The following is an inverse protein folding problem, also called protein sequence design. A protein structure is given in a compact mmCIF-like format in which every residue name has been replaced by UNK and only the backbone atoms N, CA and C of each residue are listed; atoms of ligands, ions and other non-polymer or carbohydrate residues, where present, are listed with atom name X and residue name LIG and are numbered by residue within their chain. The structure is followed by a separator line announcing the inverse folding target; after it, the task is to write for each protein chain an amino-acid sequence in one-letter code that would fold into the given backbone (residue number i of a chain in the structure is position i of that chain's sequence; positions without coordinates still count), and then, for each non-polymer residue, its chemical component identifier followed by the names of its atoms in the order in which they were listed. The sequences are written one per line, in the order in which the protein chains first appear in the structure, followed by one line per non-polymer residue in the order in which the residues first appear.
data_IF_507317966727
#
_entry.id   IF_507317966727
#
_cell.length_a   1.000
_cell.length_b   1.000
_cell.length_c   1.000
_cell.angle_alpha   90.00
_cell.angle_beta   90.00
_cell.angle_gamma   90.00
#
_symmetry.space_group_name_H-M   'P 1'
#
loop_
_entity.id
_entity.type
_entity.pdbx_description
1 polymer ?
#
# COMPACT_ATOMS: atom_id res chain seq x y z
N UNK A 1 5.31 13.36 -8.34
CA UNK A 1 6.01 12.37 -7.37
C UNK A 1 5.32 10.56 -8.09
N UNK A 2 6.05 9.51 -8.03
CA UNK A 2 5.33 8.47 -7.71
C UNK A 2 4.86 8.16 -6.91
N UNK A 3 3.69 7.31 -6.83
CA UNK A 3 2.76 6.85 -6.23
C UNK A 3 3.17 5.03 -5.97
N UNK A 4 3.99 4.70 -4.76
CA UNK A 4 4.06 3.38 -4.44
C UNK A 4 2.22 2.59 -3.98
N UNK A 5 2.15 1.13 -3.99
CA UNK A 5 1.38 0.19 -3.66
C UNK A 5 2.11 -0.76 -3.35
N UNK A 6 2.06 -1.08 -2.03
CA UNK A 6 2.80 -2.51 -1.22
C UNK A 6 2.05 -3.25 -0.96
N UNK A 7 2.18 -4.57 -1.14
CA UNK A 7 1.64 -5.65 -0.19
C UNK A 7 2.70 -6.35 0.75
N UNK A 8 2.27 -6.88 1.84
CA UNK A 8 2.85 -7.25 3.03
C UNK A 8 2.27 -8.38 3.37
N UNK A 9 2.17 -9.73 3.40
CA UNK A 9 1.41 -10.88 3.74
C UNK A 9 1.67 -11.04 5.51
N UNK A 10 2.44 -10.68 6.15
CA UNK A 10 2.95 -10.32 7.17
C UNK A 10 4.01 -9.44 7.87
N UNK A 11 3.08 -8.40 8.71
CA UNK A 11 4.08 -7.09 9.14
C UNK A 11 5.51 -6.94 9.00
N UNK A 12 6.24 -6.15 8.85
CA UNK A 12 7.84 -5.96 8.27
C UNK A 12 8.37 -7.56 7.62
N UNK A 13 7.13 -8.15 6.44
CA UNK A 13 7.18 -8.82 5.72
C UNK A 13 8.03 -8.62 4.64
N UNK A 14 8.03 -9.90 3.26
CA UNK A 14 8.94 -9.67 2.15
C UNK A 14 7.78 -8.28 1.50
N UNK A 15 7.93 -7.33 1.00
CA UNK A 15 7.07 -5.87 0.26
C UNK A 15 7.09 -6.24 -1.26
N UNK A 16 5.72 -6.74 -1.85
CA UNK A 16 5.69 -6.70 -3.01
C UNK A 16 5.31 -5.08 -3.41
N UNK A 17 6.11 -4.55 -4.39
CA UNK A 17 5.66 -3.03 -4.76
C UNK A 17 5.31 -2.91 -6.40
N UNK A 18 4.40 -2.10 -6.39
CA UNK A 18 4.56 -1.41 -7.61
C UNK A 18 4.28 -0.33 -7.78
N UNK A 19 4.54 0.71 -8.90
CA UNK A 19 4.62 2.25 -8.50
C UNK A 19 3.92 2.79 -10.31
N UNK A 20 3.13 3.88 -9.76
CA UNK A 20 2.22 4.43 -11.07
C UNK A 20 3.11 5.82 -10.54
N UNK A 21 2.74 6.53 -11.45
CA UNK A 21 3.00 8.28 -12.02
C UNK A 21 1.65 9.19 -11.79
N UNK A 22 0.66 8.31 -11.70
CA UNK A 22 -0.56 8.98 -10.89
C UNK A 22 -1.44 8.07 -9.54
N UNK A 23 -1.96 9.00 -9.07
CA UNK A 23 -2.48 8.78 -7.91
C UNK A 23 -3.67 7.70 -8.28
N UNK A 24 -4.67 7.64 -9.16
CA UNK A 24 -5.84 7.13 -9.72
C UNK A 24 -5.43 6.18 -9.74
N UNK A 25 -4.74 5.61 -11.16
CA UNK A 25 -3.83 3.85 -11.05
C UNK A 25 -3.49 3.61 -9.65
N UNK A 26 -2.55 3.95 -8.71
CA UNK A 26 -2.35 3.97 -8.03
C UNK A 26 -3.40 3.54 -6.55
N UNK A 27 -4.00 3.92 -6.69
CA UNK A 27 -5.49 4.08 -5.87
C UNK A 27 -6.56 2.72 -6.46
N UNK A 28 -6.28 2.34 -7.80
CA UNK A 28 -7.66 1.31 -8.56
C UNK A 28 -6.04 -0.09 -8.02
N UNK A 29 -5.12 0.03 -7.77
CA UNK A 29 -4.65 -1.30 -7.41
C UNK A 29 -4.41 -1.81 -5.94
N UNK A 30 -4.23 -0.60 -5.23
CA UNK A 30 -4.50 -0.18 -4.10
C UNK A 30 -5.85 -1.77 -3.47
N UNK A 31 -7.05 -0.88 -4.43
CA UNK A 31 -8.56 -1.58 -3.87
C UNK A 31 -8.65 -3.03 -4.75
N UNK A 32 -7.93 -3.27 -5.90
CA UNK A 32 -7.56 -4.56 -6.28
C UNK A 32 -7.27 -5.31 -5.19
N UNK A 33 -5.65 -5.12 -4.66
CA UNK A 33 -5.41 -5.75 -3.68
C UNK A 33 -6.18 -5.95 -2.22
N UNK A 34 -6.59 -5.11 -2.01
CA UNK A 34 -7.25 -5.04 -0.90
C UNK A 34 -8.61 -5.94 -1.00
N UNK A 35 -9.16 -6.35 -2.38
CA UNK A 35 -10.43 -6.88 -2.47
C UNK A 35 -9.76 -8.92 -2.83
N UNK A 36 -8.72 -9.05 -2.66
CA UNK A 36 -8.07 -10.35 -3.13
C UNK A 36 -7.49 -10.64 -1.80
N UNK A 37 -6.58 -9.78 -1.09
CA UNK A 37 -5.88 -10.41 0.11
C UNK A 37 -6.52 -9.19 1.68
N UNK A 38 -7.36 -8.57 1.51
CA UNK A 38 -7.76 -7.53 2.31
C UNK A 38 -8.82 -8.84 3.21
N UNK A 39 -8.89 -10.03 4.28
CA UNK A 39 -8.99 -10.73 4.58
C UNK A 39 -9.12 -10.02 6.51
N UNK A 40 -10.23 -9.61 7.07
CA UNK A 40 -10.49 -9.51 8.33
C UNK A 40 -9.46 -10.55 9.36
N UNK A 41 -8.86 -9.84 10.15
CA UNK A 41 -7.98 -10.61 10.88
C UNK A 41 -6.57 -11.68 10.54
N UNK A 42 -6.66 -11.18 9.11
CA UNK A 42 -5.22 -11.89 8.57
C UNK A 42 -3.68 -10.72 8.92
N UNK A 43 -2.68 -10.90 8.98
CA UNK A 43 -2.19 -9.99 8.74
C UNK A 43 -1.01 -9.71 8.25
N UNK A 44 -2.25 -9.62 6.69
CA UNK A 44 -1.52 -9.23 5.46
C UNK A 44 -1.72 -7.50 5.79
N UNK A 45 -0.79 -6.91 5.10
CA UNK A 45 -0.25 -4.99 5.02
C UNK A 45 -0.40 -4.62 3.45
N UNK A 46 -1.45 -4.05 3.42
CA UNK A 46 -1.15 -3.04 2.14
C UNK A 46 -1.51 -1.43 2.36
N UNK A 47 -0.58 -1.21 1.43
CA UNK A 47 -0.17 0.47 1.66
C UNK A 47 -0.48 0.94 0.39
N UNK A 48 -0.67 2.42 0.08
CA UNK A 48 -0.92 3.28 -0.61
C UNK A 48 0.11 4.30 -0.34
N UNK A 49 1.23 4.80 -0.79
CA UNK A 49 1.90 6.11 -0.42
C UNK A 49 2.40 7.37 -1.46
N UNK A 50 2.60 7.74 -1.52
CA UNK A 50 3.76 9.14 -2.31
C UNK A 50 4.66 8.87 -1.88
N UNK A 51 5.92 8.95 -3.02
CA UNK A 51 7.59 8.99 -2.85
C UNK A 51 7.80 10.53 -3.01
N UNK A 52 8.20 11.11 -1.93
CA UNK A 52 8.88 12.23 -1.83
C UNK A 52 10.09 12.50 -2.48
N UNK A 53 10.61 13.82 -2.75
CA UNK A 53 11.49 13.89 -3.43
C UNK A 53 13.28 13.29 -2.85
N UNK A 54 12.86 13.40 -1.31
CA UNK A 54 13.98 12.69 -0.31
C UNK A 54 13.64 11.01 -0.53
N UNK A 55 12.97 10.58 -1.15
CA UNK A 55 12.79 9.17 -1.07
C UNK A 55 12.11 8.55 -0.24
N UNK A 56 11.58 9.21 0.71
CA UNK A 56 10.61 8.59 1.51
C UNK A 56 9.27 8.80 1.32
N UNK A 57 8.54 7.45 1.83
CA UNK A 57 7.20 7.29 1.67
C UNK A 57 5.97 7.64 2.07
N UNK A 58 5.44 8.95 1.88
CA UNK A 58 4.25 9.27 3.14
C UNK A 58 3.16 8.54 2.43
N UNK A 59 2.75 7.85 3.39
CA UNK A 59 1.34 7.17 4.13
C UNK A 59 0.07 8.05 2.96
N UNK A 60 -0.85 7.42 2.32
CA UNK A 60 -1.80 8.16 1.95
C UNK A 60 -2.92 7.25 2.43
N UNK A 61 -2.88 5.76 2.17
CA UNK A 61 -3.74 4.49 2.79
C UNK A 61 -3.15 3.68 2.97
N UNK A 62 -3.65 2.93 4.05
CA UNK A 62 -3.34 1.67 4.90
C UNK A 62 -4.30 0.97 5.22
N UNK A 63 -4.33 -0.58 4.84
CA UNK A 63 -5.10 -2.23 5.27
C UNK A 63 -4.34 -2.97 6.37
N UNK A 64 -4.53 -3.00 7.18
CA UNK A 64 -5.78 -2.91 7.90
C UNK A 64 -5.70 -1.41 8.67
N UNK A 65 -6.53 -0.79 8.97
CA UNK A 65 -5.93 0.56 9.52
C UNK A 65 -5.49 0.27 10.68
N UNK A 66 -4.23 1.45 11.19
CA UNK A 66 -3.60 1.34 12.40
C UNK A 66 -4.36 1.62 13.58
N UNK A 67 -4.45 1.01 14.80
CA UNK A 67 -4.72 1.30 15.76
C UNK A 67 -4.70 2.31 16.42
N UNK A 68 -5.93 3.17 17.03
CA UNK A 68 -5.75 4.36 17.38
C UNK A 68 -4.72 4.78 18.56
#
# INVERSE_FOLDING_TARGET
MPYVVALQFVPGGPRVTGTWNEEGPADRRFLTWLGLYGVPGAATVIALAERTPDGLERLIRRWPEPAA
#
